data_IF_355364878554
#
_entry.id   IF_355364878554
#
_cell.length_a   1.000
_cell.length_b   1.000
_cell.length_c   1.000
_cell.angle_alpha   90.00
_cell.angle_beta   90.00
_cell.angle_gamma   90.00
#
_symmetry.space_group_name_H-M   'P 1'
#
loop_
_entity.id
_entity.type
_entity.pdbx_description
1 polymer ?
#
# COMPACT_ATOMS: atom_id res chain seq x y z
N UNK A 1 14.11 3.59 0.45
CA UNK A 1 15.55 3.42 1.50
C UNK A 1 15.81 2.42 1.97
N UNK A 2 17.23 2.39 1.76
CA UNK A 2 17.85 1.01 2.00
C UNK A 2 19.29 2.10 3.25
N UNK A 3 19.79 0.94 4.50
CA UNK A 3 21.19 1.09 4.51
C UNK A 3 21.75 -0.19 4.29
N UNK A 4 22.70 -0.61 4.11
CA UNK A 4 22.81 -2.01 2.89
C UNK A 4 24.11 -3.23 4.55
N UNK A 5 24.71 -2.05 5.16
CA UNK A 5 25.36 -2.70 5.91
C UNK A 5 24.57 -3.56 7.39
N UNK A 6 22.86 -2.56 7.58
CA UNK A 6 22.20 -3.17 8.73
C UNK A 6 21.18 -3.86 7.68
N UNK A 7 20.83 -3.85 7.13
CA UNK A 7 20.47 -4.86 5.61
C UNK A 7 21.13 -6.22 5.52
N UNK A 8 22.49 -6.23 5.29
CA UNK A 8 22.99 -7.72 5.29
C UNK A 8 23.11 -8.32 6.34
N UNK A 9 23.07 -7.37 7.74
CA UNK A 9 22.90 -8.61 8.96
C UNK A 9 21.85 -9.10 9.16
N UNK A 10 20.58 -8.52 8.64
CA UNK A 10 19.54 -9.53 8.83
C UNK A 10 19.65 -10.78 8.11
N UNK A 11 20.15 -10.60 7.23
CA UNK A 11 20.49 -12.02 6.60
C UNK A 11 20.84 -13.39 7.64
N UNK A 12 20.72 -14.50 7.46
CA UNK A 12 21.75 -15.23 8.15
C UNK A 12 22.63 -15.55 7.33
N UNK A 13 23.86 -15.28 8.00
CA UNK A 13 25.76 -15.79 7.60
C UNK A 13 25.89 -16.84 6.80
N UNK A 14 24.93 -17.87 6.72
CA UNK A 14 24.83 -18.69 5.44
C UNK A 14 24.28 -18.05 4.37
N UNK A 15 23.63 -17.34 3.97
CA UNK A 15 22.77 -16.54 3.19
C UNK A 15 23.35 -15.19 2.82
N UNK A 16 23.85 -14.78 3.38
CA UNK A 16 24.41 -12.68 3.44
C UNK A 16 25.40 -13.06 1.73
N UNK A 17 25.97 -14.07 1.41
CA UNK A 17 27.24 -14.18 -0.02
C UNK A 17 25.72 -14.54 -1.21
N UNK A 18 24.62 -14.97 -0.89
CA UNK A 18 23.41 -15.04 -1.55
C UNK A 18 23.27 -13.50 -2.70
N UNK A 19 22.85 -14.05 -4.35
CA UNK A 19 22.52 -12.63 -4.95
C UNK A 19 21.30 -11.83 -4.41
N UNK A 20 21.53 -10.38 -4.53
CA UNK A 20 20.59 -9.61 -3.68
C UNK A 20 20.67 -8.37 -5.13
N UNK A 21 18.89 -8.07 -5.32
CA UNK A 21 18.71 -7.22 -5.95
C UNK A 21 18.57 -6.31 -5.35
N UNK A 22 18.37 -5.16 -5.53
CA UNK A 22 17.97 -3.82 -4.95
C UNK A 22 17.20 -3.37 -6.14
N UNK A 23 16.16 -2.80 -6.12
CA UNK A 23 15.00 -2.01 -6.69
C UNK A 23 14.76 -0.55 -6.20
N UNK A 24 15.59 0.40 -6.84
CA UNK A 24 15.44 1.76 -6.05
C UNK A 24 15.08 2.99 -6.84
N UNK A 25 14.05 4.15 -6.92
CA UNK A 25 14.36 5.59 -7.26
C UNK A 25 14.93 6.53 -7.14
N UNK A 26 16.41 6.37 -6.23
CA UNK A 26 16.84 7.02 -6.01
C UNK A 26 18.07 8.14 -7.36
N UNK A 27 17.92 9.03 -7.12
CA UNK A 27 19.09 9.58 -8.10
C UNK A 27 20.26 10.92 -7.75
N UNK A 28 21.11 11.33 -8.43
CA UNK A 28 21.78 12.18 -8.26
C UNK A 28 22.89 11.54 -7.03
N UNK A 29 23.20 12.47 -6.22
CA UNK A 29 24.12 11.83 -4.47
C UNK A 29 23.27 10.95 -4.03
N UNK A 30 22.49 10.68 -3.51
CA UNK A 30 21.72 9.83 -3.24
C UNK A 30 21.83 8.55 -3.80
N UNK A 31 21.86 8.37 -5.29
CA UNK A 31 22.07 7.10 -5.56
C UNK A 31 23.58 6.51 -5.30
N UNK A 32 24.64 7.67 -6.20
CA UNK A 32 25.85 7.91 -5.96
C UNK A 32 26.64 7.18 -4.41
N UNK A 33 25.84 7.60 -3.54
CA UNK A 33 26.40 7.08 -1.97
C UNK A 33 25.78 5.60 -1.66
N UNK A 34 24.55 5.09 -2.39
CA UNK A 34 23.92 3.82 -1.87
C UNK A 34 25.15 2.98 -2.80
N UNK A 35 25.63 3.40 -4.19
CA UNK A 35 26.15 2.40 -5.14
C UNK A 35 28.00 2.39 -4.52
N UNK A 36 28.41 3.72 -3.70
CA UNK A 36 29.25 3.48 -2.92
C UNK A 36 29.56 2.20 -1.82
N UNK A 37 28.35 2.58 -1.00
CA UNK A 37 28.42 1.34 0.03
C UNK A 37 28.33 0.55 -0.10
N UNK A 38 27.52 -0.07 -1.86
CA UNK A 38 27.11 -1.57 -1.97
C UNK A 38 28.73 -2.08 -2.64
N UNK A 39 29.89 -1.22 -2.60
CA UNK A 39 30.98 -1.92 -3.21
C UNK A 39 31.70 -2.91 -2.40
N UNK A 40 31.26 -2.75 -1.28
CA UNK A 40 31.74 -3.47 -0.18
C UNK A 40 30.85 -5.46 0.09
N UNK A 41 30.24 -4.98 -1.20
CA UNK A 41 29.19 -6.82 -1.48
C UNK A 41 28.95 -6.78 -2.52
N UNK A 42 29.85 -7.79 -2.95
CA UNK A 42 30.00 -8.14 -4.48
C UNK A 42 28.87 -8.59 -5.07
N UNK A 43 27.75 -9.74 -4.48
CA UNK A 43 26.42 -9.94 -4.21
C UNK A 43 25.37 -9.45 -4.82
N UNK A 44 25.39 -7.73 -4.56
CA UNK A 44 24.56 -6.70 -4.11
C UNK A 44 24.30 -6.51 -5.93
N UNK A 45 23.40 -6.11 -6.65
CA UNK A 45 23.06 -5.35 -7.71
C UNK A 45 21.94 -5.00 -7.89
N UNK A 46 21.91 -3.55 -8.88
CA UNK A 46 20.84 -2.87 -8.88
C UNK A 46 20.11 -2.48 -10.05
N UNK A 47 18.82 -2.54 -9.60
CA UNK A 47 18.07 -2.63 -10.98
C UNK A 47 18.39 -0.87 -11.75
N UNK A 48 18.93 -0.55 -12.86
CA UNK A 48 19.43 0.61 -13.35
C UNK A 48 18.55 1.48 -13.83
N UNK A 49 17.54 1.10 -13.86
CA UNK A 49 16.53 1.67 -15.31
C UNK A 49 14.87 1.92 -14.68
N UNK A 50 15.09 2.00 -13.44
CA UNK A 50 14.02 2.56 -12.35
C UNK A 50 13.85 4.46 -12.80
N UNK A 51 15.08 4.68 -13.17
CA UNK A 51 15.60 6.27 -13.45
C UNK A 51 14.28 7.47 -14.09
N UNK A 52 14.55 6.22 -15.55
CA UNK A 52 14.02 7.08 -16.54
C UNK A 52 11.97 6.58 -16.65
N UNK A 53 11.65 6.72 -15.54
CA UNK A 53 9.95 6.29 -15.44
C UNK A 53 9.65 7.14 -14.25
N UNK A 54 10.37 7.68 -13.49
CA UNK A 54 10.39 8.43 -12.08
C UNK A 54 10.39 10.22 -12.80
N UNK A 55 10.91 10.22 -14.12
CA UNK A 55 11.11 11.98 -14.84
C UNK A 55 9.44 12.48 -14.37
N UNK A 56 8.58 12.31 -14.32
CA UNK A 56 7.32 12.91 -13.24
C UNK A 56 7.79 13.63 -12.04
N UNK A 57 7.77 15.37 -12.55
CA UNK A 57 8.20 15.89 -11.08
C UNK A 57 7.21 15.16 -9.76
N UNK A 58 7.96 14.79 -8.58
CA UNK A 58 7.43 14.61 -7.68
C UNK A 58 7.01 13.43 -7.65
N UNK A 59 7.08 11.96 -8.49
CA UNK A 59 7.16 10.82 -8.29
C UNK A 59 8.31 10.02 -7.38
N UNK A 60 7.83 8.87 -7.04
CA UNK A 60 8.84 7.91 -5.70
C UNK A 60 8.48 7.03 -6.02
N UNK A 61 9.68 5.72 -5.77
CA UNK A 61 9.47 4.61 -5.88
C UNK A 61 9.42 3.98 -4.30
N UNK A 62 8.02 4.06 -3.94
CA UNK A 62 7.24 3.87 -2.48
C UNK A 62 7.15 2.20 -1.98
N UNK A 63 7.24 1.42 -3.27
CA UNK A 63 6.59 0.60 -2.88
C UNK A 63 8.29 -0.51 -2.11
N UNK A 64 7.73 -1.54 -1.59
CA UNK A 64 7.96 -2.05 -0.88
C UNK A 64 7.80 -3.96 -0.33
N UNK A 65 8.63 -4.30 -0.91
CA UNK A 65 8.46 -5.90 -1.09
C UNK A 65 9.52 -6.17 -1.50
N UNK A 66 9.88 -8.06 -0.86
CA UNK A 66 10.57 -8.94 -1.25
C UNK A 66 10.32 -9.82 -1.92
N UNK A 67 10.84 -10.51 -3.17
CA UNK A 67 10.77 -11.47 -3.66
C UNK A 67 12.02 -12.64 -3.39
N UNK A 68 11.43 -13.51 -2.44
CA UNK A 68 12.66 -14.85 -2.18
C UNK A 68 12.29 -16.26 -2.46
N UNK A 69 13.74 -16.19 -3.47
CA UNK A 69 13.41 -17.68 -4.09
C UNK A 69 14.49 -18.31 -3.30
N UNK A 70 13.90 -19.53 -3.05
CA UNK A 70 14.47 -20.67 -2.46
C UNK A 70 14.53 -22.08 -3.06
N UNK A 71 15.29 -23.61 -1.93
CA UNK A 71 15.22 -24.26 -2.97
C UNK A 71 13.86 -25.19 -3.06
N UNK A 72 12.69 -24.93 -2.17
CA UNK A 72 11.86 -25.29 -1.94
C UNK A 72 10.39 -24.89 -2.79
N UNK A 73 10.73 -23.58 -3.12
CA UNK A 73 10.08 -22.47 -3.74
C UNK A 73 9.77 -20.95 -3.28
N UNK A 74 9.18 -19.99 -3.73
CA UNK A 74 9.03 -18.68 -3.87
C UNK A 74 8.31 -18.27 -2.54
N UNK A 75 8.52 -17.02 -1.90
CA UNK A 75 7.55 -16.33 -1.56
C UNK A 75 7.51 -14.80 -1.75
N UNK A 76 6.52 -14.39 -1.68
CA UNK A 76 6.47 -13.22 -2.00
C UNK A 76 6.18 -12.44 -0.21
N UNK A 77 6.95 -11.04 -0.59
CA UNK A 77 6.27 -10.65 1.15
C UNK A 77 6.52 -9.03 0.47
N UNK A 78 4.84 -8.49 0.75
CA UNK A 78 4.59 -6.95 0.84
C UNK A 78 4.45 -6.67 2.00
N UNK A 79 4.90 -5.25 2.20
CA UNK A 79 4.96 -4.39 3.73
C UNK A 79 5.32 -3.27 3.56
N UNK A 80 5.64 -2.57 4.79
CA UNK A 80 5.02 -1.18 4.98
C UNK A 80 6.98 -0.06 5.34
N UNK A 81 7.47 -1.40 5.73
CA UNK A 81 8.93 -0.68 6.32
C UNK A 81 10.24 -0.75 5.05
N UNK A 82 10.48 0.90 5.09
CA UNK A 82 12.15 0.87 4.43
C UNK A 82 12.78 -0.22 4.74
N UNK A 83 14.12 -0.51 4.14
CA UNK A 83 15.00 -1.23 4.50
C UNK A 83 15.60 -0.48 5.62
N UNK A 84 15.95 -0.30 6.19
CA UNK A 84 16.79 0.75 7.62
C UNK A 84 16.26 0.43 9.13
N UNK A 85 17.09 0.66 10.00
CA UNK A 85 17.12 -0.19 11.13
C UNK A 85 15.68 0.89 11.69
N UNK A 86 15.55 2.16 11.97
CA UNK A 86 14.68 3.02 12.68
C UNK A 86 13.35 2.59 12.31
N UNK A 87 13.15 1.96 10.86
CA UNK A 87 11.40 1.52 10.22
C UNK A 87 11.27 -0.03 11.10
N UNK A 88 12.07 -0.66 11.47
CA UNK A 88 11.72 -2.20 12.31
C UNK A 88 12.03 -1.81 13.73
N UNK A 89 12.50 -0.60 14.40
CA UNK A 89 12.74 -0.52 15.67
C UNK A 89 11.39 -0.36 16.42
N UNK A 90 10.57 1.32 16.43
CA UNK A 90 9.32 1.90 17.30
C UNK A 90 8.56 1.92 16.82
N UNK A 91 8.37 1.70 15.41
CA UNK A 91 7.16 2.03 14.57
C UNK A 91 6.04 0.69 14.10
N UNK A 92 4.80 1.73 14.37
CA UNK A 92 3.80 0.33 13.67
C UNK A 92 4.01 -0.11 12.20
N UNK A 93 4.33 -1.00 11.53
CA UNK A 93 4.24 -1.55 10.34
C UNK A 93 3.43 -2.56 9.31
N UNK A 94 2.94 -2.80 8.65
CA UNK A 94 2.22 -3.72 8.10
C UNK A 94 3.11 -4.75 6.86
N UNK A 95 2.88 -5.83 7.36
CA UNK A 95 3.19 -7.11 6.34
C UNK A 95 2.35 -8.57 6.14
N UNK A 96 2.76 -8.46 4.36
CA UNK A 96 1.19 -9.67 3.90
C UNK A 96 2.71 -10.51 3.90
N UNK A 97 2.70 -11.80 3.71
CA UNK A 97 3.69 -12.97 3.92
C UNK A 97 2.55 -13.80 2.87
N UNK A 98 3.36 -14.40 2.06
CA UNK A 98 2.29 -14.89 1.16
C UNK A 98 2.56 -16.35 1.69
N UNK A 99 2.01 -17.92 0.91
CA UNK A 99 2.48 -19.20 1.56
C UNK A 99 3.73 -19.02 0.56
N UNK A 100 4.09 -20.35 0.71
CA UNK A 100 5.14 -20.43 0.09
C UNK A 100 4.76 -21.29 -1.21
N UNK A 101 5.22 -20.96 -2.24
CA UNK A 101 4.54 -21.05 -4.13
C UNK A 101 5.62 -22.48 -4.37
N UNK A 102 5.51 -23.11 -4.75
CA UNK A 102 6.26 -24.40 -5.51
C UNK A 102 6.57 -24.31 -6.57
N UNK A 103 7.60 -24.45 -6.91
CA UNK A 103 7.92 -24.50 -8.21
C UNK A 103 6.86 -25.35 -9.66
N UNK A 104 7.00 -25.00 -10.69
CA UNK A 104 5.87 -25.92 -11.51
C UNK A 104 6.78 -27.22 -12.31
N UNK A 105 5.62 -28.29 -12.18
CA UNK A 105 5.93 -29.24 -13.04
C UNK A 105 6.50 -29.17 -14.29
N UNK A 106 7.69 -29.14 -14.96
CA UNK A 106 8.29 -28.85 -16.50
C UNK A 106 7.45 -29.75 -17.72
N UNK A 107 6.34 -30.44 -16.96
CA UNK A 107 6.16 -31.88 -18.07
C UNK A 107 4.84 -32.02 -18.68
N UNK A 108 4.47 -30.58 -18.91
CA UNK A 108 2.92 -30.07 -19.77
C UNK A 108 3.15 -29.10 -20.63
N UNK A 109 3.81 -29.12 -22.14
CA UNK A 109 3.38 -28.34 -23.24
C UNK A 109 2.64 -27.55 -23.37
N UNK A 110 1.99 -26.89 -22.53
CA UNK A 110 1.29 -25.51 -23.09
C UNK A 110 1.72 -24.27 -22.24
N UNK A 111 2.24 -23.45 -23.04
CA UNK A 111 2.51 -22.09 -22.77
C UNK A 111 1.49 -20.94 -22.12
N UNK A 112 0.43 -22.14 -21.30
CA UNK A 112 -0.22 -20.37 -20.56
C UNK A 112 0.12 -20.07 -19.60
N UNK A 113 0.18 -18.23 -19.76
CA UNK A 113 0.40 -17.85 -18.78
C UNK A 113 -0.51 -17.75 -17.49
N UNK A 114 -1.76 -18.34 -17.59
CA UNK A 114 -2.17 -18.37 -16.60
C UNK A 114 -2.32 -19.84 -15.79
N UNK A 115 -1.42 -20.54 -16.09
CA UNK A 115 -0.69 -21.79 -15.43
C UNK A 115 -0.39 -21.18 -13.65
N UNK A 116 -1.23 -21.70 -12.75
CA UNK A 116 -0.60 -21.54 -11.74
C UNK A 116 -1.25 -20.36 -10.94
N UNK A 117 -2.22 -19.53 -11.78
CA UNK A 117 -2.63 -18.57 -11.37
C UNK A 117 -3.61 -18.28 -10.25
N UNK A 118 -4.41 -17.63 -9.15
CA UNK A 118 -5.02 -18.02 -8.29
C UNK A 118 -6.13 -17.38 -8.85
N UNK A 119 -7.89 -17.71 -7.50
CA UNK A 119 -8.87 -17.08 -8.11
C UNK A 119 -8.77 -15.49 -7.75
N UNK A 120 -7.65 -15.28 -7.37
CA UNK A 120 -7.52 -13.59 -7.54
C UNK A 120 -6.66 -12.88 -8.94
N UNK A 121 -6.41 -13.72 -9.38
CA UNK A 121 -5.07 -13.12 -10.40
C UNK A 121 -3.93 -13.19 -9.84
N UNK A 122 -3.34 -13.20 -8.77
CA UNK A 122 -2.88 -12.64 -8.30
C UNK A 122 -1.39 -12.72 -9.01
N UNK A 123 -1.19 -13.95 -9.47
CA UNK A 123 0.13 -14.02 -10.18
C UNK A 123 0.40 -13.29 -11.37
N UNK A 124 -0.67 -12.73 -12.19
CA UNK A 124 -1.34 -12.13 -13.45
C UNK A 124 -0.36 -10.88 -13.02
N UNK A 125 -1.50 -10.10 -11.83
CA UNK A 125 -1.56 -9.14 -11.31
C UNK A 125 0.12 -8.31 -11.25
N UNK A 126 0.83 -9.51 -10.14
CA UNK A 126 2.42 -9.73 -9.99
C UNK A 126 3.35 -9.23 -11.21
N UNK A 127 3.13 -10.27 -12.58
CA UNK A 127 3.91 -10.16 -13.89
C UNK A 127 3.41 -8.99 -14.34
N UNK A 128 2.24 -8.32 -14.38
CA UNK A 128 1.79 -7.16 -15.21
C UNK A 128 2.15 -5.72 -14.34
N UNK A 129 2.33 -5.84 -12.73
CA UNK A 129 3.11 -4.95 -11.55
C UNK A 129 4.56 -4.90 -11.88
N UNK A 130 5.30 -5.83 -11.72
CA UNK A 130 6.63 -6.21 -12.28
C UNK A 130 7.17 -5.87 -13.85
N UNK A 131 6.27 -6.40 -14.63
CA UNK A 131 6.41 -5.84 -16.07
C UNK A 131 6.32 -4.12 -16.04
N UNK A 132 5.80 -3.67 -15.74
CA UNK A 132 5.50 -2.14 -15.44
C UNK A 132 6.81 -1.28 -15.35
N UNK A 133 8.16 -1.84 -14.61
CA UNK A 133 9.36 -1.44 -14.45
C UNK A 133 10.17 -1.49 -15.90
N UNK A 134 9.60 -2.29 -16.80
CA UNK A 134 10.60 -2.46 -17.92
C UNK A 134 11.85 -2.47 -17.91
N UNK A 135 12.13 -3.25 -16.85
CA UNK A 135 13.53 -3.19 -16.61
C UNK A 135 14.61 -4.77 -16.90
N UNK A 136 15.95 -4.79 -17.67
CA UNK A 136 15.84 -5.96 -18.13
C UNK A 136 16.72 -7.01 -16.98
N UNK A 137 16.83 -6.36 -15.90
CA UNK A 137 17.67 -7.22 -14.21
C UNK A 137 16.26 -7.32 -13.96
N UNK A 138 15.27 -7.48 -14.14
CA UNK A 138 13.63 -7.62 -13.52
C UNK A 138 13.12 -9.37 -14.30
N UNK A 139 13.72 -9.77 -15.74
CA UNK A 139 13.50 -10.06 -16.44
C UNK A 139 13.52 -11.88 -16.28
N UNK A 140 14.78 -11.85 -15.15
CA UNK A 140 15.22 -13.42 -14.50
C UNK A 140 13.77 -13.26 -13.66
N UNK A 141 13.42 -12.52 -12.43
CA UNK A 141 12.32 -12.52 -11.62
C UNK A 141 10.98 -12.84 -12.62
N UNK A 142 10.63 -12.00 -13.55
CA UNK A 142 9.46 -12.51 -13.86
C UNK A 142 9.50 -13.73 -14.18
N UNK A 143 10.35 -14.79 -15.06
CA UNK A 143 10.39 -15.75 -15.30
C UNK A 143 10.44 -16.89 -14.37
N UNK A 144 11.19 -16.56 -13.15
CA UNK A 144 10.70 -16.72 -12.00
C UNK A 144 9.37 -17.12 -11.20
N UNK A 145 9.20 -15.94 -10.90
CA UNK A 145 7.31 -15.78 -11.05
C UNK A 145 6.70 -16.56 -12.02
N UNK A 146 6.66 -16.41 -13.39
CA UNK A 146 6.05 -17.46 -14.18
C UNK A 146 6.44 -18.29 -14.39
N UNK A 147 7.03 -19.47 -13.60
CA UNK A 147 7.78 -20.54 -13.27
C UNK A 147 7.29 -21.64 -11.95
N UNK A 148 6.67 -20.21 -11.03
CA UNK A 148 5.84 -21.17 -9.67
C UNK A 148 4.55 -20.68 -9.94
N UNK A 149 3.94 -21.99 -8.95
CA UNK A 149 2.45 -21.75 -8.98
C UNK A 149 1.79 -21.20 -7.85
N UNK A 150 1.10 -20.11 -7.95
CA UNK A 150 0.72 -19.13 -6.88
C UNK A 150 -0.69 -19.32 -6.75
N UNK A 151 -1.66 -20.35 -7.22
CA UNK A 151 -2.94 -20.75 -6.97
C UNK A 151 -3.12 -20.81 -5.40
N UNK A 152 -2.28 -20.83 -4.81
CA UNK A 152 -2.89 -20.63 -3.08
C UNK A 152 -2.82 -19.11 -2.54
N UNK A 153 -2.50 -18.49 -3.27
CA UNK A 153 -2.87 -16.51 -2.91
C UNK A 153 -4.59 -16.37 -3.39
N UNK A 154 -4.76 -15.89 -1.70
CA UNK A 154 -6.45 -15.43 -1.64
C UNK A 154 -6.04 -13.95 -1.40
N UNK A 155 -5.19 -13.13 -1.66
CA UNK A 155 -5.57 -11.27 -1.92
C UNK A 155 -5.47 -11.46 -3.30
N UNK A 156 -5.86 -9.85 -3.65
CA UNK A 156 -5.83 -9.33 -5.14
C UNK A 156 -4.81 -8.16 -4.57
N UNK A 157 -3.83 -7.99 -5.77
CA UNK A 157 -2.33 -7.19 -5.79
C UNK A 157 -3.14 -5.84 -6.37
N UNK A 158 -3.37 -4.72 -5.04
CA UNK A 158 -3.12 -3.09 -6.35
C UNK A 158 -2.06 -2.38 -6.11
N UNK A 159 -1.80 -2.49 -7.24
CA UNK A 159 -0.43 -1.92 -7.47
C UNK A 159 -0.65 -0.19 -8.49
N UNK A 160 0.70 0.41 -8.23
CA UNK A 160 0.52 1.98 -9.01
C UNK A 160 1.88 1.43 -9.71
N UNK A 161 1.63 2.04 -10.85
CA UNK A 161 2.81 2.29 -11.82
C UNK A 161 3.05 3.54 -12.44
N UNK A 162 4.56 5.10 -12.70
CA UNK A 162 4.18 5.73 -13.07
C UNK A 162 3.94 5.85 -14.70
N UNK A 163 3.05 6.24 -14.78
CA UNK A 163 2.37 6.35 -16.53
C UNK A 163 1.09 7.49 -17.03
N UNK A 164 0.64 7.62 -17.90
CA UNK A 164 -0.58 7.96 -18.35
C UNK A 164 -1.26 6.32 -19.11
N UNK A 165 -2.29 6.17 -18.26
CA UNK A 165 -2.96 4.67 -18.61
C UNK A 165 -4.17 5.28 -18.97
N UNK A 166 -4.67 4.68 -20.37
CA UNK A 166 -5.47 4.69 -21.07
C UNK A 166 -6.53 3.67 -21.43
N UNK A 167 -7.54 3.48 -21.77
CA UNK A 167 -8.66 2.40 -22.14
C UNK A 167 -8.36 1.13 -21.08
N UNK A 168 -8.04 -0.13 -21.48
CA UNK A 168 -8.24 -1.16 -20.56
C UNK A 168 -6.85 -0.94 -18.95
N UNK A 169 -5.59 -0.37 -19.51
CA UNK A 169 -4.65 -0.48 -18.65
C UNK A 169 -5.48 0.52 -17.71
N UNK A 170 -6.34 1.60 -17.63
CA UNK A 170 -6.35 2.56 -16.41
C UNK A 170 -7.36 1.68 -15.34
N UNK A 171 -7.62 0.49 -15.72
CA UNK A 171 -7.73 -0.40 -14.72
C UNK A 171 -7.20 -1.30 -13.89
N UNK A 172 -5.89 -1.08 -14.60
CA UNK A 172 -4.75 -1.86 -14.04
C UNK A 172 -4.19 -1.51 -12.46
N UNK A 173 -3.57 -0.18 -12.34
CA UNK A 173 -3.57 0.23 -11.52
C UNK A 173 -3.95 1.06 -10.52
N UNK A 174 -3.23 2.05 -9.79
CA UNK A 174 -4.39 3.25 -8.52
C UNK A 174 -5.27 2.82 -8.09
N UNK A 175 -6.23 3.79 -7.86
CA UNK A 175 -7.49 4.27 -7.58
C UNK A 175 -8.50 3.48 -8.81
N UNK A 176 -8.33 3.24 -9.72
CA UNK A 176 -9.11 2.63 -10.56
C UNK A 176 -8.71 0.84 -10.68
N UNK A 177 -7.78 0.48 -10.21
CA UNK A 177 -7.75 -1.21 -9.78
C UNK A 177 -8.58 -1.56 -8.99
N UNK A 178 -9.18 -0.54 -7.85
CA UNK A 178 -10.15 -0.94 -6.81
C UNK A 178 -11.14 -0.96 -7.43
N UNK A 179 -11.60 -0.70 -8.86
CA UNK A 179 -12.77 -1.28 -9.70
C UNK A 179 -13.24 -2.56 -9.28
N UNK A 180 -12.18 -3.17 -9.27
CA UNK A 180 -12.24 -4.96 -8.84
C UNK A 180 -13.55 -5.13 -7.07
N UNK A 181 -13.33 -3.99 -6.12
CA UNK A 181 -14.12 -3.56 -5.82
C UNK A 181 -15.71 -4.03 -6.02
N UNK A 182 -16.07 -3.77 -6.61
CA UNK A 182 -17.36 -3.31 -7.64
C UNK A 182 -17.88 -4.46 -7.79
N UNK A 183 -17.26 -5.36 -8.92
CA UNK A 183 -17.56 -7.01 -8.61
C UNK A 183 -18.05 -7.86 -7.46
N UNK A 184 -17.33 -7.32 -6.09
CA UNK A 184 -17.56 -7.80 -5.21
C UNK A 184 -18.81 -7.81 -4.52
N UNK A 185 -18.76 -6.04 -4.38
CA UNK A 185 -20.21 -5.61 -4.05
C UNK A 185 -21.38 -5.66 -4.26
N UNK A 186 -21.24 -5.70 -6.14
CA UNK A 186 -22.73 -6.19 -6.29
C UNK A 186 -23.87 -6.43 -5.87
N UNK A 187 -23.51 -7.64 -5.43
CA UNK A 187 -24.54 -8.52 -4.66
C UNK A 187 -24.58 -7.69 -3.04
N UNK A 188 -24.34 -6.80 -2.57
CA UNK A 188 -23.86 -6.15 -1.53
C UNK A 188 -24.45 -4.71 -1.35
N UNK A 189 -25.10 -3.90 -2.52
CA UNK A 189 -24.98 -2.39 -2.23
C UNK A 189 -25.88 -1.98 -1.27
N UNK A 190 -26.93 -2.62 -1.32
CA UNK A 190 -28.31 -2.11 -0.19
C UNK A 190 -27.74 -2.14 1.36
N UNK A 191 -26.64 -3.33 2.09
CA UNK A 191 -26.25 -3.27 3.18
C UNK A 191 -25.41 -2.01 3.09
N UNK A 192 -24.17 -2.13 2.02
CA UNK A 192 -22.75 -1.65 2.54
C UNK A 192 -23.19 -0.20 2.95
N UNK A 193 -24.26 0.38 1.94
CA UNK A 193 -24.76 1.88 1.86
C UNK A 193 -24.56 2.88 3.25
N UNK A 194 -24.82 2.18 4.38
CA UNK A 194 -24.52 3.20 5.38
C UNK A 194 -22.77 3.04 6.20
N UNK A 195 -22.01 1.93 5.49
CA UNK A 195 -20.81 1.94 6.00
C UNK A 195 -19.63 3.02 5.49
N UNK A 196 -18.86 3.27 6.65
CA UNK A 196 -17.73 4.13 6.44
C UNK A 196 -16.53 3.26 5.56
N UNK A 197 -15.93 4.43 4.87
CA UNK A 197 -14.77 4.16 4.69
C UNK A 197 -13.65 4.65 5.74
N UNK A 198 -12.13 4.20 5.70
CA UNK A 198 -11.59 4.63 6.69
C UNK A 198 -10.27 4.80 5.86
N UNK A 199 -9.64 5.78 5.98
CA UNK A 199 -7.68 5.46 5.28
C UNK A 199 -7.01 5.88 6.52
N UNK A 200 -6.21 5.04 7.01
CA UNK A 200 -4.93 5.21 7.95
C UNK A 200 -3.69 5.40 7.20
N UNK A 201 -3.01 6.56 6.66
CA UNK A 201 -1.72 6.76 6.13
C UNK A 201 -0.90 7.41 6.84
N UNK A 202 0.49 8.01 6.70
CA UNK A 202 2.16 8.72 7.17
C UNK A 202 2.20 9.66 6.69
N UNK A 203 1.64 9.79 5.41
CA UNK A 203 1.66 11.13 4.10
C UNK A 203 -0.16 11.77 3.88
N UNK A 204 0.06 12.46 3.22
CA UNK A 204 -1.06 13.14 2.43
C UNK A 204 -0.24 14.20 1.59
N UNK A 205 -0.80 14.02 0.40
CA UNK A 205 -0.64 15.24 -0.74
C UNK A 205 -1.33 15.51 -1.02
N UNK A 206 -0.71 17.13 -1.84
CA UNK A 206 -2.22 17.98 -2.56
C UNK A 206 -3.21 17.51 -2.99
N UNK A 207 -4.76 17.22 -2.43
CA UNK A 207 -5.76 16.87 -2.91
C UNK A 207 -6.63 17.58 -4.07
N UNK A 208 -6.52 19.27 -3.70
CA UNK A 208 -7.50 20.04 -3.87
C UNK A 208 -7.72 21.27 -3.76
N UNK A 209 -8.25 22.15 -3.42
CA UNK A 209 -9.10 23.07 -2.53
C UNK A 209 -10.15 22.71 -1.86
N UNK A 210 -10.81 21.75 -2.29
CA UNK A 210 -12.26 21.17 -1.66
C UNK A 210 -12.37 19.74 -2.09
N UNK A 211 -13.27 19.08 -1.20
CA UNK A 211 -13.14 17.65 -1.18
C UNK A 211 -13.83 16.87 -2.44
N UNK A 212 -14.59 17.90 -3.27
CA UNK A 212 -14.52 17.50 -4.65
C UNK A 212 -14.04 17.33 -5.57
N UNK A 213 -12.87 18.46 -5.33
CA UNK A 213 -11.70 18.56 -6.38
C UNK A 213 -11.25 16.86 -6.93
N UNK A 214 -11.20 16.06 -6.36
CA UNK A 214 -10.56 13.93 -6.46
C UNK A 214 -11.04 13.43 -5.24
N UNK A 215 -11.00 14.12 -4.44
CA UNK A 215 -11.03 12.91 -2.94
C UNK A 215 -12.61 12.21 -2.88
N UNK A 216 -13.75 13.11 -3.22
CA UNK A 216 -15.03 12.30 -2.90
C UNK A 216 -15.27 12.07 -4.36
N UNK A 217 -15.17 12.51 -5.37
CA UNK A 217 -15.29 12.21 -6.72
C UNK A 217 -14.58 11.51 -7.07
N UNK A 218 -13.10 10.97 -7.33
CA UNK A 218 -12.64 9.98 -7.88
C UNK A 218 -12.23 8.95 -7.16
N UNK A 219 -11.12 9.38 -5.79
CA UNK A 219 -11.25 8.37 -4.98
C UNK A 219 -11.81 7.36 -4.29
N UNK A 220 -12.58 8.27 -3.86
CA UNK A 220 -13.61 7.38 -2.57
C UNK A 220 -14.79 6.64 -3.77
N UNK A 221 -15.38 7.54 -4.38
CA UNK A 221 -16.58 6.95 -5.61
C UNK A 221 -16.06 5.61 -5.71
N UNK A 222 -14.82 4.87 -6.39
CA UNK A 222 -14.32 3.68 -6.99
C UNK A 222 -14.07 2.82 -5.07
N UNK A 223 -13.98 3.48 -4.16
CA UNK A 223 -14.25 2.66 -2.73
C UNK A 223 -15.66 2.60 -2.11
N UNK A 224 -16.39 3.09 -2.33
CA UNK A 224 -17.75 2.79 -2.33
C UNK A 224 -18.98 2.74 -3.04
N UNK A 225 -18.69 2.87 -4.13
CA UNK A 225 -19.99 2.93 -5.04
C UNK A 225 -19.65 2.17 -6.21
N UNK A 226 -20.21 1.21 -6.75
CA UNK A 226 -20.04 0.42 -7.77
C UNK A 226 -20.77 0.78 -9.62
N UNK A 227 -20.74 2.00 -9.29
CA UNK A 227 -21.33 2.94 -10.65
C UNK A 227 -20.90 4.03 -10.70
N UNK A 228 -20.70 4.63 -11.43
CA UNK A 228 -20.36 6.38 -11.78
C UNK A 228 -21.20 7.51 -11.73
N UNK A 229 -22.26 6.96 -11.53
CA UNK A 229 -23.81 7.57 -11.01
C UNK A 229 -24.10 7.68 -10.02
N UNK A 230 -23.64 8.36 -8.65
CA UNK A 230 -24.55 8.74 -7.98
C UNK A 230 -23.96 10.16 -7.52
N UNK A 231 -25.33 11.39 -7.02
CA UNK A 231 -24.84 12.33 -6.90
C UNK A 231 -23.76 12.29 -5.45
N UNK A 232 -22.62 13.29 -5.38
CA UNK A 232 -21.69 13.64 -4.39
C UNK A 232 -22.03 13.43 -2.99
N UNK A 233 -23.42 13.99 -2.73
CA UNK A 233 -24.29 14.42 -1.56
C UNK A 233 -23.92 13.24 -0.59
N UNK A 234 -23.74 11.79 -1.00
CA UNK A 234 -24.52 10.91 -0.21
C UNK A 234 -23.10 9.96 -0.08
N UNK A 235 -21.96 10.46 -0.09
CA UNK A 235 -20.89 9.62 -0.24
C UNK A 235 -20.38 10.33 1.31
N UNK A 236 -20.70 9.54 2.57
CA UNK A 236 -20.30 9.75 3.70
C UNK A 236 -18.74 9.53 4.00
N UNK A 237 -17.76 10.75 3.25
CA UNK A 237 -16.39 10.64 3.77
C UNK A 237 -16.72 11.02 5.65
N UNK A 238 -16.05 9.46 6.01
CA UNK A 238 -16.35 9.67 7.34
C UNK A 238 -14.85 10.10 8.42
N UNK A 239 -14.14 9.10 8.12
CA UNK A 239 -13.24 8.91 8.84
C UNK A 239 -11.64 9.05 8.35
N UNK A 240 -10.66 9.24 8.82
CA UNK A 240 -9.29 9.73 8.31
C UNK A 240 -8.34 9.23 9.47
N UNK A 241 -7.32 8.54 9.90
CA UNK A 241 -6.42 8.16 10.83
C UNK A 241 -5.20 8.88 10.25
N UNK A 242 -4.87 9.88 11.43
CA UNK A 242 -3.79 10.52 10.72
C UNK A 242 -3.43 10.92 12.74
N UNK A 243 -1.69 10.67 12.61
CA UNK A 243 -1.48 11.09 14.00
C UNK A 243 -1.28 12.48 14.73
N UNK A 244 -1.89 12.78 15.71
CA UNK A 244 -1.58 14.67 16.05
C UNK A 244 -0.21 14.51 16.48
N UNK A 245 -0.26 16.31 16.93
CA UNK A 245 1.35 16.52 17.52
C UNK A 245 1.21 15.97 18.66
N UNK A 246 0.46 16.06 19.45
CA UNK A 246 0.25 14.84 20.91
C UNK A 246 0.88 13.34 20.77
N UNK A 247 0.09 13.15 19.78
CA UNK A 247 0.58 11.27 19.39
C UNK A 247 1.85 11.40 18.96
N UNK A 248 2.43 12.20 18.09
CA UNK A 248 4.15 12.22 18.34
C UNK A 248 4.70 12.53 19.69
N UNK A 249 4.40 13.90 19.86
CA UNK A 249 5.02 14.20 21.26
C UNK A 249 5.03 12.98 22.01
N UNK A 250 4.03 12.38 22.58
CA UNK A 250 4.15 11.12 23.70
C UNK A 250 4.94 10.14 22.90
N UNK A 251 4.88 9.72 22.30
CA UNK A 251 5.31 8.55 20.81
C UNK A 251 7.21 8.12 21.62
N UNK A 252 7.31 6.87 21.33
CA UNK A 252 8.25 5.83 21.42
C UNK A 252 9.56 6.65 21.10
N UNK A 253 9.54 7.09 20.31
CA UNK A 253 10.62 8.00 19.63
C UNK A 253 10.31 9.28 19.65
N UNK A 254 9.28 10.25 20.20
CA UNK A 254 9.17 11.53 20.73
C UNK A 254 9.05 12.09 19.39
N UNK A 255 9.57 13.86 18.88
CA UNK A 255 9.43 14.23 17.80
C UNK A 255 10.41 13.61 16.80
N UNK A 256 11.42 12.86 16.68
CA UNK A 256 11.63 12.17 15.68
C UNK A 256 10.75 11.39 14.73
N UNK A 257 9.87 10.89 15.18
CA UNK A 257 8.90 9.85 14.41
C UNK A 257 8.32 10.78 13.47
N UNK A 258 8.44 11.94 13.81
CA UNK A 258 7.50 12.96 12.97
C UNK A 258 7.63 13.16 11.72
N UNK A 259 9.32 12.47 11.34
CA UNK A 259 9.95 12.69 9.95
C UNK A 259 9.64 11.29 9.40
N UNK A 260 8.96 10.42 9.64
CA UNK A 260 8.33 9.47 9.36
C UNK A 260 6.91 9.84 8.83
N UNK A 261 6.38 10.97 9.36
CA UNK A 261 5.20 11.12 9.23
C UNK A 261 4.49 13.07 8.40
N UNK A 262 5.24 12.56 6.64
CA UNK A 262 5.42 14.05 6.32
C UNK A 262 4.21 14.29 5.75
N UNK A 263 3.72 15.91 6.31
CA UNK A 263 2.74 16.33 5.85
C UNK A 263 3.22 18.08 5.65
N UNK A 264 3.08 19.05 4.85
CA UNK A 264 3.56 20.37 5.02
C UNK A 264 3.07 21.29 5.58
N UNK A 265 3.73 22.08 5.38
CA UNK A 265 2.32 23.37 6.17
C UNK A 265 2.20 23.72 4.77
N UNK A 266 2.27 23.58 3.99
CA UNK A 266 1.79 24.28 2.61
C UNK A 266 1.16 23.56 1.97
N UNK A 267 0.97 22.18 2.20
CA UNK A 267 0.53 21.63 1.75
C UNK A 267 -1.21 21.55 2.60
N UNK A 268 -0.77 21.86 3.97
CA UNK A 268 -2.25 21.99 4.72
C UNK A 268 -3.06 22.78 4.76
N UNK A 269 -2.03 24.17 4.21
CA UNK A 269 -2.94 25.46 4.24
C UNK A 269 -4.21 25.43 3.21
N UNK A 270 -3.58 24.85 1.92
CA UNK A 270 -4.36 24.56 0.50
C UNK A 270 -5.92 24.10 0.93
N UNK A 271 -5.86 22.91 1.94
CA UNK A 271 -6.87 21.81 1.83
C UNK A 271 -7.04 21.63 3.78
N UNK A 272 -7.62 22.92 4.27
CA UNK A 272 -8.05 23.01 5.46
C UNK A 272 -9.20 22.27 5.74
N UNK A 273 -10.46 21.74 4.90
CA UNK A 273 -10.95 21.01 4.75
C UNK A 273 -11.13 19.59 5.48
N UNK A 274 -9.82 19.27 5.00
CA UNK A 274 -9.39 17.45 5.77
C UNK A 274 -9.11 17.53 6.87
N UNK A 275 -9.33 18.53 7.68
CA UNK A 275 -8.49 18.19 8.98
C UNK A 275 -10.27 17.87 10.01
N UNK A 276 -11.47 18.05 9.52
CA UNK A 276 -12.50 17.82 10.15
C UNK A 276 -13.11 16.31 9.95
N UNK A 277 -12.39 15.53 9.45
CA UNK A 277 -12.47 14.16 8.84
C UNK A 277 -10.89 13.17 9.93
N UNK A 278 -10.10 14.46 10.54
CA UNK A 278 -9.30 13.38 11.07
C UNK A 278 -9.41 12.80 12.66
N UNK A 279 -9.18 11.76 13.05
CA UNK A 279 -8.84 10.77 13.93
C UNK A 279 -7.51 10.59 14.35
N UNK A 280 -7.77 10.40 15.55
CA UNK A 280 -6.36 10.45 16.54
C UNK A 280 -5.85 8.53 16.22
N UNK A 281 -4.58 8.64 16.36
CA UNK A 281 -3.57 7.38 16.54
C UNK A 281 -3.67 6.54 17.73
N UNK A 282 -4.74 5.73 17.84
CA UNK A 282 -4.98 4.64 18.43
C UNK A 282 -4.62 3.18 18.67
N UNK A 283 -4.16 2.23 19.22
CA UNK A 283 -3.90 0.98 19.34
C UNK A 283 -3.77 0.47 20.23
N UNK A 284 -4.50 0.23 21.48
CA UNK A 284 -4.33 0.06 22.94
C UNK A 284 -4.31 -1.72 22.49
N UNK A 285 -5.34 -1.96 21.73
CA UNK A 285 -5.90 -3.43 21.49
C UNK A 285 -4.46 -4.47 21.11
N UNK A 286 -3.08 -3.23 19.96
CA UNK A 286 -1.77 -3.82 19.55
C UNK A 286 -1.00 -3.32 20.53
N UNK A 287 -0.88 -2.88 21.57
CA UNK A 287 0.03 -2.29 22.25
C UNK A 287 0.23 -1.48 21.78
N UNK A 288 0.02 -0.34 20.84
CA UNK A 288 1.08 0.05 19.63
C UNK A 288 0.57 1.54 19.70
N UNK A 289 -0.29 2.05 20.27
CA UNK A 289 -0.67 3.31 20.35
C UNK A 289 0.80 4.02 20.55
N UNK A 290 1.78 4.19 20.95
CA UNK A 290 3.52 5.24 21.33
C UNK A 290 4.25 4.51 19.79
N UNK A 291 3.53 3.58 19.36
CA UNK A 291 4.22 3.56 18.04
C UNK A 291 3.67 3.77 17.10
N UNK A 292 4.33 5.03 16.32
CA UNK A 292 3.96 5.78 15.24
C UNK A 292 3.86 4.97 13.92
N UNK A 293 2.69 5.07 13.17
CA UNK A 293 2.01 4.83 11.92
C UNK A 293 3.20 5.03 10.98
N UNK A 294 3.74 4.00 10.45
CA UNK A 294 4.31 4.23 8.66
C UNK A 294 3.88 3.11 8.22
N UNK A 295 2.83 2.35 8.78
CA UNK A 295 1.69 1.43 7.94
C UNK A 295 0.93 2.45 7.30
N UNK A 296 0.40 1.65 5.79
CA UNK A 296 -0.62 2.54 5.51
C UNK A 296 -2.17 1.15 5.19
N UNK A 297 -3.23 1.52 5.53
CA UNK A 297 -4.27 0.98 5.62
C UNK A 297 -5.56 1.45 5.02
N UNK A 298 -6.19 1.00 4.17
CA UNK A 298 -7.65 1.12 3.75
C UNK A 298 -8.55 0.39 4.34
N UNK A 299 -9.62 0.06 4.86
CA UNK A 299 -10.85 -0.64 4.65
C UNK A 299 -12.24 0.20 5.00
N UNK A 300 -13.61 -0.78 5.09
CA UNK A 300 -14.90 -0.20 5.05
C UNK A 300 -15.70 -0.92 6.45
N UNK A 301 -15.58 -0.48 7.09
CA UNK A 301 -16.27 -1.23 8.52
C UNK A 301 -17.75 -0.80 8.72
N UNK A 302 -17.90 -1.81 9.47
CA UNK A 302 -19.50 -2.07 10.09
C UNK A 302 -19.68 -0.43 10.87
N UNK A 303 -20.85 -0.20 10.80
CA UNK A 303 -21.38 0.94 11.66
C UNK A 303 -20.92 -0.06 13.43
N UNK A 304 -21.14 -0.90 13.86
CA UNK A 304 -20.78 -1.90 14.71
C UNK A 304 -19.28 -1.89 14.90
N UNK A 305 -18.21 -1.58 14.27
CA UNK A 305 -16.72 -1.80 14.11
C UNK A 305 -16.49 -2.95 14.65
N UNK A 306 -16.87 -4.28 13.84
CA UNK A 306 -16.97 -5.48 14.21
C UNK A 306 -16.63 -6.22 13.32
N UNK A 307 -16.51 -6.08 12.05
CA UNK A 307 -16.60 -6.82 10.84
C UNK A 307 -15.86 -5.21 9.32
N UNK A 308 -15.18 -5.72 8.26
CA UNK A 308 -15.23 -4.37 7.65
C UNK A 308 -15.91 -5.69 6.20
N UNK A 309 -15.93 -5.01 5.05
CA UNK A 309 -16.48 -4.83 3.66
C UNK A 309 -14.92 -5.83 3.10
N UNK A 310 -14.10 -5.00 3.32
CA UNK A 310 -12.92 -5.09 2.44
C UNK A 310 -12.10 -4.45 3.19
N UNK A 311 -10.60 -5.54 3.63
CA UNK A 311 -9.27 -4.54 4.06
C UNK A 311 -8.12 -4.48 3.25
N UNK A 312 -7.19 -3.33 3.00
CA UNK A 312 -6.37 -3.32 2.14
C UNK A 312 -5.14 -2.58 3.05
N UNK A 313 -4.22 -3.13 2.36
CA UNK A 313 -2.76 -2.76 3.39
C UNK A 313 -1.83 -2.53 1.80
N UNK A 314 -0.76 -1.35 1.91
CA UNK A 314 -0.39 -0.64 1.25
C UNK A 314 0.61 -0.05 1.41
N UNK A 315 1.65 0.26 0.90
CA UNK A 315 2.61 1.82 0.28
C UNK A 315 1.67 2.70 0.13
N UNK A 316 0.87 2.69 -0.69
CA UNK A 316 0.25 3.89 -0.82
C UNK A 316 -0.82 4.91 0.01
N UNK A 317 0.10 6.08 0.23
CA UNK A 317 -0.26 7.52 1.28
C UNK A 317 -1.66 7.61 0.39
N UNK A 318 -2.45 8.77 0.97
CA UNK A 318 -3.47 9.67 0.66
C UNK A 318 -2.96 11.11 -0.65
N UNK A 319 -2.26 10.66 -1.39
CA UNK A 319 -2.10 11.69 -2.40
C UNK A 319 -2.41 11.14 -4.07
N UNK A 320 -2.67 11.80 -4.97
CA UNK A 320 -2.34 12.27 -6.12
C UNK A 320 -1.76 10.85 -7.22
N UNK A 321 -0.09 11.21 -6.34
CA UNK A 321 0.74 10.71 -7.22
C UNK A 321 1.08 9.28 -6.57
N UNK A 322 0.38 9.16 -5.54
CA UNK A 322 0.14 7.44 -5.00
C UNK A 322 -1.18 6.54 -5.96
N UNK A 323 -2.20 7.67 -5.84
CA UNK A 323 -3.52 6.67 -6.54
C UNK A 323 -3.68 6.74 -7.86
N UNK A 324 -3.04 8.00 -8.34
CA UNK A 324 -3.69 8.89 -9.84
C UNK A 324 -4.67 9.72 -9.80
N UNK A 325 -4.60 10.37 -11.15
CA UNK A 325 -5.78 11.42 -10.63
C UNK A 325 -6.47 11.15 -12.25
N UNK A 326 -7.42 11.45 -12.55
CA UNK A 326 -7.84 11.56 -14.03
C UNK A 326 -7.45 13.04 -15.01
N UNK A 327 -6.27 12.46 -15.93
CA UNK A 327 -6.72 13.72 -17.02
C UNK A 327 -7.48 13.27 -18.01
N UNK A 328 -7.58 14.83 -19.17
CA UNK A 328 -8.61 14.58 -20.52
C UNK A 328 -10.10 14.07 -19.63
N UNK A 329 -10.65 14.78 -19.36
CA UNK A 329 -12.34 14.18 -19.21
C UNK A 329 -12.32 12.83 -18.56
N UNK A 330 -11.33 12.11 -17.76
CA UNK A 330 -11.90 10.77 -17.53
C UNK A 330 -11.46 9.70 -18.34
N UNK A 331 -10.33 10.19 -19.64
CA UNK A 331 -10.12 9.19 -20.54
C UNK A 331 -8.67 8.46 -20.01
N UNK A 332 -8.20 9.17 -19.22
CA UNK A 332 -6.19 8.88 -19.38
C UNK A 332 -6.37 8.97 -17.72
N UNK A 333 -5.46 8.11 -17.07
CA UNK A 333 -5.54 7.88 -15.81
C UNK A 333 -3.81 8.51 -15.66
N UNK A 334 -3.50 9.78 -14.87
CA UNK A 334 -1.82 9.90 -14.86
C UNK A 334 -1.53 8.95 -12.90
N UNK A 335 -1.16 8.28 -13.11
CA UNK A 335 0.05 7.97 -11.49
C UNK A 335 1.60 8.64 -11.41
N UNK A 336 1.90 8.69 -11.07
CA UNK A 336 3.37 9.25 -10.67
C UNK A 336 4.24 8.74 -9.93
N UNK A 337 3.84 7.64 -9.06
CA UNK A 337 4.39 6.86 -7.87
C UNK A 337 4.67 5.09 -8.25
N UNK A 338 5.33 4.30 -8.12
CA UNK A 338 5.49 3.10 -7.92
C UNK A 338 4.60 2.88 -5.93
N UNK A 339 3.44 2.20 -5.98
CA UNK A 339 3.49 1.58 -5.00
C UNK A 339 2.63 0.18 -5.25
N UNK A 340 2.32 -0.62 -4.15
CA UNK A 340 2.30 -2.12 -3.95
C UNK A 340 1.32 -2.56 -2.94
N UNK A 341 0.24 -2.92 -2.91
CA UNK A 341 -0.42 -3.66 -1.53
C UNK A 341 -1.50 -4.78 -1.76
N UNK A 342 -1.78 -4.94 -1.05
CA UNK A 342 -2.72 -6.40 -1.11
C UNK A 342 -4.30 -6.38 -0.26
N UNK A 343 -5.27 -6.36 -1.04
CA UNK A 343 -6.56 -6.51 -0.74
C UNK A 343 -7.29 -7.92 -0.45
N UNK A 344 -7.76 -8.17 0.81
CA UNK A 344 -8.30 -8.85 1.62
C UNK A 344 -9.97 -8.76 0.88
N UNK A 345 -10.41 -9.73 0.31
CA UNK A 345 -11.87 -9.71 0.31
C UNK A 345 -12.31 -11.00 1.05
N UNK A 346 -13.79 -10.55 1.50
CA UNK A 346 -14.19 -11.65 2.36
C UNK A 346 -14.64 -13.17 1.31
N UNK A 347 -14.82 -13.17 -0.05
CA UNK A 347 -15.12 -14.12 -0.68
C UNK A 347 -13.95 -15.65 -1.11
N UNK A 348 -12.79 -14.82 -0.49
CA UNK A 348 -11.34 -15.53 -0.75
C UNK A 348 -11.14 -16.79 0.74
N UNK A 349 -12.07 -15.84 1.65
CA UNK A 349 -11.85 -16.50 2.83
C UNK A 349 -12.88 -17.62 3.53
N UNK A 350 -13.60 -18.07 2.60
CA UNK A 350 -14.33 -18.87 3.05
C UNK A 350 -15.89 -18.83 2.91
N UNK A 351 -16.51 -18.10 2.11
CA UNK A 351 -17.73 -17.57 2.09
C UNK A 351 -18.38 -16.58 3.17
N UNK A 352 -17.84 -15.75 3.60
CA UNK A 352 -18.74 -14.71 4.09
C UNK A 352 -18.58 -13.46 3.69
N UNK A 353 -20.26 -12.39 3.92
CA UNK A 353 -20.16 -11.32 3.15
C UNK A 353 -19.19 -10.15 3.89
N UNK A 354 -18.58 -10.22 5.09
CA UNK A 354 -17.78 -9.25 5.31
C UNK A 354 -16.60 -10.25 6.03
N UNK A 355 -15.87 -9.39 6.61
CA UNK A 355 -14.67 -9.98 7.86
C UNK A 355 -14.79 -9.76 8.80
N UNK A 356 -15.04 -10.42 9.78
CA UNK A 356 -14.88 -10.25 11.30
C UNK A 356 -13.51 -9.50 11.54
N UNK A 357 -13.46 -8.34 12.29
CA UNK A 357 -12.41 -7.48 12.61
C UNK A 357 -12.03 -7.44 13.87
N UNK A 358 -10.59 -7.33 14.35
CA UNK A 358 -10.45 -6.73 16.20
C UNK A 358 -9.27 -5.53 16.07
N UNK A 359 -8.96 -5.62 17.11
CA UNK A 359 -7.25 -4.94 17.17
C UNK A 359 -7.06 -5.31 18.18
N UNK A 360 -7.73 -6.29 19.22
CA UNK A 360 -7.28 -7.35 20.31
C UNK A 360 -5.56 -8.08 19.40
N UNK A 361 -4.83 -8.12 20.15
CA UNK A 361 -4.00 -9.32 19.50
C UNK A 361 -4.06 -10.52 20.17
N UNK A 362 -4.92 -10.58 21.30
CA UNK A 362 -5.46 -12.37 21.37
C UNK A 362 -6.38 -12.98 20.51
N UNK A 363 -7.38 -12.20 19.47
CA UNK A 363 -8.10 -12.42 18.69
C UNK A 363 -7.51 -13.07 17.54
N UNK A 364 -7.32 -14.10 17.85
CA UNK A 364 -7.05 -15.27 16.53
C UNK A 364 -7.49 -15.30 15.45
N UNK A 365 -8.65 -15.23 15.64
CA UNK A 365 -9.69 -15.97 14.42
C UNK A 365 -10.42 -14.94 13.49
N UNK A 366 -9.62 -13.81 13.70
CA UNK A 366 -10.48 -12.81 13.10
C UNK A 366 -9.32 -11.81 12.26
N UNK A 367 -9.57 -11.04 11.50
CA UNK A 367 -8.29 -10.27 11.05
C UNK A 367 -8.09 -8.41 11.87
N UNK A 368 -6.82 -9.21 12.62
CA UNK A 368 -6.23 -8.20 12.96
C UNK A 368 -6.33 -6.49 12.85
N UNK A 369 -6.94 -5.54 12.49
CA UNK A 369 -6.49 -3.56 12.23
C UNK A 369 -4.99 -3.51 13.16
N UNK A 370 -4.38 -2.77 13.00
CA UNK A 370 -3.50 -2.71 13.18
C UNK A 370 -3.64 -0.81 14.42
N UNK A 371 -4.92 -0.67 14.27
CA UNK A 371 -5.78 0.22 14.91
C UNK A 371 -7.11 -0.01 15.89
N UNK A 372 -7.41 0.27 17.34
CA UNK A 372 -8.35 0.52 17.88
C UNK A 372 -9.68 1.25 16.73
N UNK A 373 -10.58 0.38 16.92
CA UNK A 373 -12.16 1.04 16.32
C UNK A 373 -13.23 0.71 17.77
N UNK A 374 -14.02 2.22 17.94
CA UNK A 374 -14.16 2.83 17.31
C UNK A 374 -13.32 4.13 17.12
N UNK A 375 -13.41 5.14 15.86
CA UNK A 375 -12.58 5.72 16.09
C UNK A 375 -12.70 7.35 16.55
N UNK A 376 -11.78 7.84 17.43
CA UNK A 376 -11.36 9.16 18.38
C UNK A 376 -11.39 10.35 17.62
N UNK A 377 -12.08 10.77 17.03
CA UNK A 377 -12.05 12.33 16.36
C UNK A 377 -11.08 13.54 17.08
N UNK A 378 -10.52 13.87 16.45
CA UNK A 378 -9.80 15.15 17.02
C UNK A 378 -10.65 16.10 17.75
N UNK A 379 -10.42 16.94 18.91
CA UNK A 379 -11.21 17.53 19.50
C UNK A 379 -11.24 18.82 18.76
N UNK A 380 -12.11 19.60 18.42
CA UNK A 380 -12.16 21.36 18.02
C UNK A 380 -11.91 22.21 19.32
N UNK A 381 -10.76 22.04 19.15
CA UNK A 381 -9.35 23.30 19.95
C UNK A 381 -9.44 24.07 18.70
N UNK A 382 -9.59 25.17 19.24
CA UNK A 382 -9.58 26.26 18.49
C UNK A 382 -8.15 26.51 18.38
N UNK A 383 -7.56 26.92 16.97
CA UNK A 383 -6.63 27.14 16.45
C UNK A 383 -5.48 25.81 16.03
N UNK A 384 -5.21 25.70 14.74
CA UNK A 384 -4.34 25.07 13.97
C UNK A 384 -3.80 23.93 14.33
N UNK A 385 -3.78 22.81 13.94
CA UNK A 385 -3.63 21.47 13.42
C UNK A 385 -2.45 21.98 12.83
N UNK A 386 -1.74 22.95 12.58
CA UNK A 386 -0.54 23.03 11.68
C UNK A 386 0.31 22.11 12.11
N UNK A 387 0.51 20.98 11.75
CA UNK A 387 1.30 20.08 11.98
C UNK A 387 2.79 20.66 11.46
N UNK A 388 4.06 21.25 12.29
CA UNK A 388 5.02 21.16 11.47
C UNK A 388 5.85 20.06 12.23
N UNK A 389 6.20 19.11 11.35
CA UNK A 389 7.02 18.17 12.11
C UNK A 389 8.00 18.59 11.05
#
# INVERSE_FOLDING_TARGET
MFEIPWLMKQYPEQFRSKPLLLVHGFTAGNKTALEIEATKYSNIKFCQKLQARLEMIYGTHHTKMMILLYEEGMRVVIHTSNLVERDWYQKTQGMWISPLFPKLKKEENKSNFSRGDSPTNFKKDLLDYIGSYKAYQLKDWQQNIADHDMSSAKVVIIGSSPGRHMAENKHKFGHMRLHVLNSFMDHQKTFLKSWPVIGQYSSIGSLGATKDAWLATEFLSHTVEGSSCVPLASINLKLKIFPTKDNVRCSLEGYPAGASIPYSINVAKKQTYLTSYFHHWISKGRGRSRAMPHIKSYCRPSPSSQEVAWFLVTSANLSKAAWGALEKKGSQLMIRSYELGVLFLPKFFGSKKTIPVSSDINDTDKLLLPYDLPLKPYQKEGKSVLMRF
#
